data_IF_340759551102
#
_entry.id   IF_340759551102
#
_cell.length_a   1.000
_cell.length_b   1.000
_cell.length_c   1.000
_cell.angle_alpha   90.00
_cell.angle_beta   90.00
_cell.angle_gamma   90.00
#
_symmetry.space_group_name_H-M   'P 1'
#
loop_
_entity.id
_entity.type
_entity.pdbx_description
1 polymer ?
#
# COMPACT_ATOMS: atom_id res chain seq x y z
N UNK A 1 8.52 5.13 -18.32
CA UNK A 1 7.16 5.50 -18.30
C UNK A 1 6.61 6.70 -18.56
N UNK A 2 5.20 6.36 -19.06
CA UNK A 2 4.64 6.95 -19.72
C UNK A 2 3.67 8.36 -18.96
N UNK A 3 4.16 8.51 -17.93
CA UNK A 3 4.20 8.96 -16.41
C UNK A 3 5.11 10.07 -15.97
N UNK A 4 5.01 11.56 -15.58
CA UNK A 4 6.34 12.05 -14.74
C UNK A 4 6.07 12.34 -13.75
N UNK A 5 4.86 12.42 -13.42
CA UNK A 5 4.20 12.80 -11.67
C UNK A 5 3.28 11.90 -11.43
N UNK A 6 2.48 12.24 -10.23
CA UNK A 6 1.05 10.98 -9.85
C UNK A 6 0.08 10.90 -10.47
N UNK A 7 -0.28 12.47 -10.61
CA UNK A 7 -1.47 12.63 -11.32
C UNK A 7 -1.55 11.95 -12.86
N UNK A 8 -0.68 12.08 -13.60
CA UNK A 8 -0.07 11.43 -15.04
C UNK A 8 -0.59 9.45 -14.73
N UNK A 9 0.16 9.45 -13.76
CA UNK A 9 0.47 8.02 -13.18
C UNK A 9 -1.31 7.22 -13.38
N UNK A 10 -1.98 8.49 -12.29
CA UNK A 10 -3.29 7.86 -12.09
C UNK A 10 -4.31 7.69 -13.29
N UNK A 11 -3.78 8.77 -13.72
CA UNK A 11 -4.62 8.95 -15.53
C UNK A 11 -4.14 7.83 -16.54
N UNK A 12 -2.78 7.21 -16.45
CA UNK A 12 -2.04 6.26 -17.18
C UNK A 12 -3.22 4.71 -17.09
N UNK A 13 -2.86 4.54 -15.25
CA UNK A 13 -3.70 3.44 -15.10
C UNK A 13 -5.00 3.48 -15.40
N UNK A 14 -5.80 4.47 -15.19
CA UNK A 14 -6.95 4.52 -15.04
C UNK A 14 -7.42 4.25 -17.06
N UNK A 15 -6.77 4.71 -17.71
CA UNK A 15 -6.50 4.57 -19.36
C UNK A 15 -6.36 3.45 -19.78
N UNK A 16 -5.24 2.87 -19.10
CA UNK A 16 -5.18 1.50 -19.30
C UNK A 16 -6.17 0.04 -18.56
N UNK A 17 -6.97 0.41 -17.45
CA UNK A 17 -7.50 -0.50 -16.98
C UNK A 17 -9.16 -0.06 -17.85
N UNK A 18 -9.38 0.81 -18.24
CA UNK A 18 -10.81 1.04 -19.25
C UNK A 18 -10.23 0.38 -21.20
N UNK A 19 -8.78 0.40 -21.39
CA UNK A 19 -8.20 -0.11 -22.44
C UNK A 19 -8.63 -1.48 -22.13
N UNK A 20 -7.83 -2.22 -21.07
CA UNK A 20 -7.90 -3.68 -20.83
C UNK A 20 -9.24 -4.43 -20.69
N UNK A 21 -10.49 -3.48 -19.93
CA UNK A 21 -11.53 -4.28 -19.40
C UNK A 21 -13.30 -3.86 -20.42
N UNK A 22 -12.60 -2.70 -21.19
CA UNK A 22 -13.54 -1.76 -21.43
C UNK A 22 -14.36 -0.50 -20.60
N UNK A 23 -15.08 0.15 -21.26
CA UNK A 23 -15.64 1.75 -20.05
C UNK A 23 -16.30 1.21 -18.64
N UNK A 24 -17.02 0.16 -19.14
CA UNK A 24 -18.09 -0.12 -18.24
C UNK A 24 -18.23 -1.68 -17.75
N UNK A 25 -17.13 -2.08 -18.06
CA UNK A 25 -16.64 -3.81 -17.30
C UNK A 25 -16.75 -3.39 -15.30
N UNK A 26 -17.56 -4.11 -14.99
CA UNK A 26 -17.39 -4.06 -13.45
C UNK A 26 -15.84 -4.83 -13.00
N UNK A 27 -15.15 -4.22 -12.16
CA UNK A 27 -14.34 -5.20 -11.66
C UNK A 27 -13.90 -5.12 -9.82
N UNK A 28 -13.24 -6.01 -9.58
CA UNK A 28 -12.22 -5.47 -8.15
C UNK A 28 -11.09 -4.83 -8.53
N UNK A 29 -10.83 -3.95 -7.35
CA UNK A 29 -9.49 -3.54 -7.40
C UNK A 29 -8.96 -3.17 -5.80
N UNK A 30 -7.82 -3.85 -6.05
CA UNK A 30 -6.76 -3.91 -4.73
C UNK A 30 -5.53 -3.49 -4.62
N UNK A 31 -4.58 -2.62 -3.82
CA UNK A 31 -3.59 -1.86 -3.41
C UNK A 31 -3.21 -1.93 -2.45
N UNK A 32 -1.18 -2.53 -2.84
CA UNK A 32 -0.79 -2.14 -1.69
C UNK A 32 0.12 -1.28 -1.48
N UNK A 33 0.45 -0.30 0.03
CA UNK A 33 0.78 0.79 0.15
C UNK A 33 1.11 1.57 -0.56
N UNK A 34 1.87 2.23 -1.30
CA UNK A 34 1.99 3.16 -2.41
C UNK A 34 0.75 2.98 -3.62
N UNK A 35 0.85 1.21 -4.26
CA UNK A 35 -0.46 0.84 -4.80
C UNK A 35 -1.27 1.29 -4.43
N UNK A 36 -1.68 1.17 -2.89
CA UNK A 36 -3.12 1.43 -2.60
C UNK A 36 -3.57 2.61 -2.40
N UNK A 37 -2.24 3.93 -2.63
CA UNK A 37 -2.81 5.16 -3.05
C UNK A 37 -3.22 5.43 -4.30
N UNK A 38 -2.58 4.47 -5.31
CA UNK A 38 -2.57 4.90 -6.72
C UNK A 38 -3.96 4.41 -6.68
N UNK A 39 -4.50 3.04 -6.51
CA UNK A 39 -5.81 2.40 -6.83
C UNK A 39 -6.97 3.02 -6.03
N UNK A 40 -6.56 3.88 -4.27
CA UNK A 40 -7.72 4.69 -4.59
C UNK A 40 -7.97 6.11 -4.92
N UNK A 41 -6.89 6.09 -5.45
CA UNK A 41 -7.40 7.51 -6.80
C UNK A 41 -7.79 7.26 -8.21
N UNK A 42 -7.18 5.64 -8.28
CA UNK A 42 -7.78 4.94 -9.63
C UNK A 42 -9.44 5.01 -9.48
N UNK A 43 -9.64 4.41 -8.83
CA UNK A 43 -11.51 4.33 -8.18
C UNK A 43 -12.33 5.79 -8.27
N UNK A 44 -11.50 6.87 -7.45
CA UNK A 44 -12.34 8.62 -8.02
C UNK A 44 -12.19 8.47 -9.16
N UNK A 45 -11.62 8.07 -10.00
CA UNK A 45 -11.72 8.71 -11.75
C UNK A 45 -13.29 7.95 -12.52
N UNK A 46 -14.22 7.74 -12.03
CA UNK A 46 -15.52 6.84 -12.00
C UNK A 46 -15.28 5.72 -12.93
N UNK A 47 -14.45 4.64 -12.79
CA UNK A 47 -14.11 3.44 -13.07
C UNK A 47 -15.54 2.38 -12.45
N UNK A 48 -15.84 1.15 -13.23
CA UNK A 48 -16.93 0.54 -12.56
C UNK A 48 -15.75 -0.59 -11.68
N UNK A 49 -15.56 0.25 -10.64
CA UNK A 49 -14.87 -0.25 -9.51
C UNK A 49 -15.96 -1.16 -8.70
N UNK A 50 -16.49 -2.16 -8.65
CA UNK A 50 -16.89 -2.54 -7.38
C UNK A 50 -16.57 -2.59 -5.92
N UNK A 51 -15.21 -3.07 -5.75
CA UNK A 51 -14.85 -2.92 -4.12
C UNK A 51 -13.61 -3.21 -4.42
N UNK A 52 -12.92 -2.11 -3.78
CA UNK A 52 -11.82 -1.38 -2.86
C UNK A 52 -11.28 -2.25 -2.05
N UNK A 53 -9.78 -2.57 -2.22
CA UNK A 53 -9.49 -3.39 -1.03
C UNK A 53 -8.05 -2.49 -1.04
N UNK A 54 -7.84 -1.91 0.20
CA UNK A 54 -6.50 -1.25 0.62
C UNK A 54 -5.44 -1.80 1.78
N UNK A 55 -4.06 -2.14 1.36
CA UNK A 55 -3.63 -3.04 1.95
C UNK A 55 -2.10 -2.15 2.04
N UNK A 56 -2.40 -1.65 3.82
CA UNK A 56 -1.01 -0.68 4.50
C UNK A 56 -1.14 0.66 3.90
N UNK A 57 -2.00 1.07 3.02
CA UNK A 57 -1.99 2.29 1.96
C UNK A 57 -1.54 3.58 2.18
N UNK A 58 -0.71 4.08 1.42
CA UNK A 58 -0.17 5.37 1.45
C UNK A 58 -1.18 6.49 1.62
N UNK A 59 -0.37 8.15 1.63
CA UNK A 59 -1.24 8.88 1.39
C UNK A 59 -2.29 9.38 2.27
N UNK A 60 -1.80 8.85 4.05
CA UNK A 60 -3.13 8.92 4.93
C UNK A 60 -2.79 10.10 5.35
N UNK A 61 -1.71 10.87 5.19
CA UNK A 61 -1.16 12.41 6.39
C UNK A 61 -0.88 11.95 7.45
N UNK A 62 -1.17 10.83 8.23
CA UNK A 62 -1.12 10.40 9.12
C UNK A 62 0.57 11.04 9.57
N UNK A 63 1.42 10.68 11.41
CA UNK A 63 2.09 10.81 11.41
C UNK A 63 2.70 9.62 11.62
N UNK A 64 4.03 9.07 11.23
CA UNK A 64 5.34 7.99 11.23
C UNK A 64 5.29 7.60 12.38
N UNK A 65 5.59 6.65 12.82
CA UNK A 65 6.07 5.85 14.19
C UNK A 65 7.49 5.92 13.64
N UNK A 66 8.37 5.49 14.54
CA UNK A 66 10.23 5.45 14.89
C UNK A 66 10.02 4.34 15.18
N UNK A 67 10.84 3.03 14.26
CA UNK A 67 11.02 2.06 14.72
C UNK A 67 13.15 2.24 13.97
N UNK A 68 13.35 2.55 13.08
CA UNK A 68 14.53 2.98 12.67
C UNK A 68 14.90 3.61 11.20
N UNK A 69 16.25 4.77 11.68
CA UNK A 69 16.39 5.28 10.44
C UNK A 69 16.57 4.58 9.17
N UNK A 70 16.26 4.73 7.85
CA UNK A 70 16.65 3.75 6.67
C UNK A 70 18.03 4.12 6.56
N UNK A 71 18.75 2.93 5.87
CA UNK A 71 19.99 3.01 5.61
C UNK A 71 20.07 3.21 3.86
N UNK A 72 20.95 4.16 3.73
CA UNK A 72 21.19 4.02 1.89
C UNK A 72 21.68 3.17 1.27
N UNK A 73 21.37 2.33 1.38
CA UNK A 73 21.72 0.83 0.55
C UNK A 73 22.30 0.65 -0.89
N UNK A 74 22.39 2.29 -1.53
CA UNK A 74 23.28 2.41 -2.78
C UNK A 74 24.78 2.83 -2.11
N UNK A 75 25.00 2.80 -1.28
CA UNK A 75 26.13 3.14 -0.49
C UNK A 75 27.57 1.72 -0.63
N UNK A 76 26.29 0.37 -0.39
CA UNK A 76 26.98 -0.26 -0.08
C UNK A 76 27.78 -0.68 -1.26
N UNK A 77 29.34 -1.40 -0.84
CA UNK A 77 30.23 -2.12 -1.89
C UNK A 77 30.10 -3.37 -2.10
N UNK A 78 29.88 -4.23 -1.49
CA UNK A 78 30.01 -5.78 -1.64
C UNK A 78 28.39 -6.24 -1.25
N UNK A 79 28.60 -7.52 -1.96
CA UNK A 79 26.97 -7.97 -1.66
C UNK A 79 26.32 -8.41 -0.54
N UNK A 80 26.83 -8.44 0.59
CA UNK A 80 26.89 -8.85 2.16
C UNK A 80 26.50 -7.47 2.74
N UNK A 81 27.09 -6.23 2.18
CA UNK A 81 26.78 -4.89 3.06
C UNK A 81 25.05 -4.51 2.55
N UNK A 82 24.82 -4.48 0.96
CA UNK A 82 23.47 -4.85 0.12
C UNK A 82 22.56 -5.31 0.99
N UNK A 83 22.74 -7.04 1.33
CA UNK A 83 21.69 -7.95 2.08
C UNK A 83 21.64 -7.36 3.20
N UNK A 84 22.71 -7.02 4.06
CA UNK A 84 22.51 -6.68 5.52
C UNK A 84 21.80 -4.91 5.18
N UNK A 85 21.78 -4.18 4.54
CA UNK A 85 21.00 -2.95 4.53
C UNK A 85 19.85 -3.33 4.08
N UNK A 86 19.70 -3.62 3.15
CA UNK A 86 17.89 -4.21 2.49
C UNK A 86 17.32 -4.80 3.96
N UNK A 87 17.86 -5.62 4.26
CA UNK A 87 17.60 -6.36 5.54
C UNK A 87 16.89 -5.54 6.64
N UNK A 88 17.86 -4.78 6.92
CA UNK A 88 17.84 -3.28 8.01
C UNK A 88 16.57 -2.63 7.13
N UNK A 89 16.47 -2.32 6.66
CA UNK A 89 15.16 -1.76 5.74
C UNK A 89 14.15 -1.95 5.86
N UNK A 90 14.15 -3.26 5.81
CA UNK A 90 12.85 -3.99 5.81
C UNK A 90 12.48 -4.24 7.06
N UNK A 91 12.94 -4.31 8.10
CA UNK A 91 12.99 -4.38 9.42
C UNK A 91 12.68 -3.39 9.93
N UNK A 92 13.12 -2.18 9.52
CA UNK A 92 12.80 -0.26 10.40
C UNK A 92 11.24 0.16 9.43
N UNK A 93 10.92 -0.61 8.40
CA UNK A 93 10.07 0.10 7.29
C UNK A 93 8.76 -0.98 7.05
N UNK A 94 9.05 -2.19 6.81
CA UNK A 94 7.97 -3.00 6.35
C UNK A 94 7.61 -4.36 6.99
N UNK A 95 8.32 -4.99 7.67
CA UNK A 95 8.25 -6.44 8.75
C UNK A 95 8.16 -5.92 9.59
N UNK A 96 7.38 -6.43 10.50
CA UNK A 96 7.51 -6.19 12.24
C UNK A 96 7.84 -7.35 12.78
N UNK A 97 7.37 -8.83 12.38
CA UNK A 97 8.45 -10.15 12.91
C UNK A 97 9.87 -10.25 11.92
N UNK A 98 11.18 -9.96 13.03
CA UNK A 98 12.16 -10.45 12.79
C UNK A 98 12.56 -11.62 11.75
N UNK A 99 11.66 -12.73 12.01
CA UNK A 99 12.11 -14.06 11.97
C UNK A 99 11.08 -13.87 10.39
N UNK A 100 10.54 -13.00 10.07
CA UNK A 100 9.92 -13.18 8.54
C UNK A 100 10.86 -12.29 7.44
N UNK A 101 11.80 -11.81 7.95
CA UNK A 101 12.82 -11.19 7.38
C UNK A 101 13.47 -12.11 6.57
N UNK A 102 13.11 -13.40 5.72
CA UNK A 102 13.82 -14.65 4.91
C UNK A 102 14.64 -13.80 3.80
N UNK A 103 15.47 -14.62 3.32
CA UNK A 103 15.89 -14.66 2.10
C UNK A 103 15.19 -14.11 0.67
N UNK A 104 13.61 -14.73 1.11
CA UNK A 104 12.96 -14.36 0.07
C UNK A 104 12.10 -13.10 -0.34
N UNK A 105 11.96 -12.65 1.36
CA UNK A 105 11.82 -10.81 1.55
C UNK A 105 12.81 -9.93 0.88
N UNK A 106 14.02 -10.53 1.09
CA UNK A 106 14.91 -9.45 1.34
C UNK A 106 15.04 -9.71 -0.60
N UNK A 107 14.89 -10.86 -0.95
CA UNK A 107 15.03 -10.73 -2.45
C UNK A 107 13.93 -10.09 -3.26
N UNK A 108 12.68 -9.89 -3.01
CA UNK A 108 11.81 -9.09 -3.29
C UNK A 108 12.20 -7.66 -2.95
N UNK A 109 12.28 -7.31 -2.12
CA UNK A 109 12.81 -6.02 -1.48
C UNK A 109 13.60 -5.31 -2.45
N UNK A 110 15.17 -6.17 -2.16
CA UNK A 110 16.08 -5.96 -2.69
C UNK A 110 16.22 -5.48 -4.86
N UNK A 111 14.92 -6.93 -5.10
CA UNK A 111 14.83 -6.23 -6.78
C UNK A 111 13.74 -5.19 -7.08
N UNK A 112 12.83 -5.12 -6.09
CA UNK A 112 12.09 -4.00 -5.88
C UNK A 112 12.24 -2.40 -5.98
N UNK A 113 13.31 -2.28 -4.76
CA UNK A 113 14.57 -1.15 -5.23
C UNK A 113 15.08 -0.73 -6.19
N UNK A 114 15.70 -1.75 -6.73
CA UNK A 114 16.99 -1.78 -7.88
C UNK A 114 16.10 -0.87 -9.18
N UNK A 115 14.73 -1.72 -9.06
CA UNK A 115 14.06 -1.94 -10.29
C UNK A 115 13.09 -0.41 -10.76
N UNK A 116 12.62 0.45 -8.86
CA UNK A 116 12.58 1.34 -8.94
C UNK A 116 12.31 2.61 -10.19
N UNK A 117 11.53 3.02 -10.39
CA UNK A 117 11.98 4.07 -11.62
C UNK A 117 11.18 4.97 -11.24
N UNK A 118 9.81 5.19 -10.36
CA UNK A 118 9.25 6.59 -9.66
C UNK A 118 9.37 6.30 -7.90
N UNK A 119 9.76 8.06 -8.11
CA UNK A 119 10.00 8.41 -6.43
C UNK A 119 8.64 8.90 -5.62
N UNK A 120 8.03 7.43 -5.10
CA UNK A 120 7.07 7.99 -4.16
C UNK A 120 6.79 8.40 -3.04
N UNK A 121 7.97 8.72 -2.40
CA UNK A 121 8.56 9.56 -0.90
C UNK A 121 8.04 10.63 -1.01
N UNK A 122 7.74 11.56 -1.64
CA UNK A 122 7.51 13.00 -1.55
C UNK A 122 6.21 13.41 -1.55
N UNK A 123 5.05 11.87 -1.90
CA UNK A 123 3.58 11.61 -2.58
C UNK A 123 3.14 11.64 -1.50
N UNK A 124 3.85 10.16 -0.65
CA UNK A 124 3.04 8.98 0.11
C UNK A 124 2.27 10.20 1.75
N UNK A 125 3.25 11.27 1.58
CA UNK A 125 3.24 12.00 2.92
C UNK A 125 2.29 13.20 2.84
N UNK A 126 1.40 13.34 1.49
CA UNK A 126 0.72 14.65 1.07
C UNK A 126 -0.71 14.46 1.16
N UNK A 127 -1.60 13.26 2.16
CA UNK A 127 -2.90 13.14 2.61
C UNK A 127 -3.96 13.08 1.69
N UNK A 128 -3.32 12.53 0.04
CA UNK A 128 -4.27 12.37 -0.47
C UNK A 128 -5.46 11.15 -0.63
N UNK A 129 -5.24 10.34 0.09
CA UNK A 129 -5.81 9.18 0.42
C UNK A 129 -7.56 9.87 0.73
N UNK A 130 -7.80 10.37 1.64
CA UNK A 130 -8.57 10.68 2.36
C UNK A 130 -9.73 11.33 1.59
N UNK A 131 -9.54 12.57 0.65
CA UNK A 131 -9.78 13.06 -0.46
C UNK A 131 -10.49 11.75 -1.75
N UNK A 132 -9.29 11.06 -2.18
CA UNK A 132 -9.72 10.46 -2.99
C UNK A 132 -11.01 9.09 -2.69
N UNK A 133 -11.07 8.88 -1.22
CA UNK A 133 -11.94 7.97 -0.80
C UNK A 133 -13.48 8.56 -0.77
N UNK A 134 -13.40 9.89 -0.64
CA UNK A 134 -14.03 10.84 -0.36
C UNK A 134 -15.00 10.85 -1.59
N UNK A 135 -14.55 10.86 -2.97
CA UNK A 135 -15.08 10.85 -4.12
C UNK A 135 -15.44 9.53 -4.98
N UNK A 136 -14.86 7.97 -4.48
CA UNK A 136 -15.19 7.10 -4.44
C UNK A 136 -16.48 6.17 -3.71
N UNK A 137 -16.96 6.60 -4.26
CA UNK A 137 -18.58 6.16 -4.04
C UNK A 137 -18.84 4.64 -2.80
N UNK A 138 -18.11 3.62 -3.83
CA UNK A 138 -17.85 2.42 -3.67
C UNK A 138 -17.29 1.30 -1.77
N UNK A 139 -18.10 0.42 -1.98
CA UNK A 139 -17.59 -0.37 -0.82
C UNK A 139 -15.82 -0.17 -0.58
N UNK A 140 -15.01 0.47 0.11
CA UNK A 140 -13.85 -0.03 0.88
C UNK A 140 -13.52 -0.38 1.64
N UNK A 141 -12.52 -1.74 1.56
CA UNK A 141 -11.59 -2.19 2.59
C UNK A 141 -10.50 -1.78 3.10
N UNK A 142 -9.92 -1.43 4.13
CA UNK A 142 -8.64 -0.99 4.59
C UNK A 142 -8.33 -2.23 5.66
N UNK A 143 -6.63 -2.71 5.22
CA UNK A 143 -6.49 -3.48 5.95
C UNK A 143 -5.04 -3.13 6.48
N UNK A 144 -4.59 -3.28 8.17
CA UNK A 144 -3.26 -2.58 8.65
C UNK A 144 -2.84 -3.04 9.31
N UNK A 145 -1.81 -3.26 9.50
CA UNK A 145 -0.79 -3.45 10.89
C UNK A 145 -0.82 -3.08 11.89
N UNK A 146 -1.26 -3.92 12.98
CA UNK A 146 -0.48 -2.71 14.49
C UNK A 146 0.50 -2.28 14.68
N UNK A 147 1.07 -3.02 14.03
CA UNK A 147 2.50 -1.99 14.16
C UNK A 147 3.29 -1.40 12.97
N UNK A 148 2.67 -1.25 11.78
CA UNK A 148 2.92 -0.02 10.70
C UNK A 148 3.18 1.23 11.34
N UNK A 149 4.69 1.19 10.89
CA UNK A 149 5.47 2.30 11.18
C UNK A 149 5.19 3.64 10.16
N UNK A 150 4.37 3.45 9.31
CA UNK A 150 4.05 5.13 8.26
C UNK A 150 2.67 5.33 8.97
N UNK A 151 2.15 4.86 10.13
CA UNK A 151 0.68 5.28 10.89
C UNK A 151 0.38 4.50 12.16
N UNK A 152 -0.47 4.81 12.90
CA UNK A 152 -1.04 4.36 14.16
C UNK A 152 -2.15 4.43 13.63
N UNK A 153 -2.79 2.85 14.16
CA UNK A 153 -4.18 2.14 13.83
C UNK A 153 -5.04 3.26 14.15
N UNK A 154 -5.02 3.72 15.46
CA UNK A 154 -5.78 4.56 16.10
C UNK A 154 -6.29 5.85 14.99
N UNK A 155 -5.35 6.48 14.47
CA UNK A 155 -5.17 7.64 13.28
C UNK A 155 -5.92 7.21 12.17
N UNK A 156 -5.75 6.04 11.53
CA UNK A 156 -6.18 5.31 10.39
C UNK A 156 -7.78 5.17 10.38
N UNK A 157 -8.35 4.60 11.94
CA UNK A 157 -9.49 4.37 11.85
C UNK A 157 -10.45 5.59 12.45
N UNK A 158 -9.99 6.75 12.99
CA UNK A 158 -10.52 7.89 12.87
C UNK A 158 -10.49 8.49 11.74
N UNK A 159 -9.79 8.70 11.19
CA UNK A 159 -9.68 9.75 9.96
C UNK A 159 -9.90 9.35 8.63
N UNK A 160 -10.02 7.81 8.21
CA UNK A 160 -10.36 6.74 7.40
C UNK A 160 -11.85 6.06 7.40
N UNK A 161 -12.13 6.03 8.75
CA UNK A 161 -13.19 4.83 8.68
C UNK A 161 -14.31 5.11 9.76
N UNK A 162 -13.87 5.86 10.53
CA UNK A 162 -14.96 6.58 11.71
C UNK A 162 -16.16 7.32 11.09
N UNK A 163 -17.03 7.23 10.81
CA UNK A 163 -18.36 8.04 10.22
C UNK A 163 -18.66 7.98 8.81
N UNK A 164 -17.91 6.52 8.25
CA UNK A 164 -18.50 6.37 6.49
C UNK A 164 -18.37 5.45 6.55
N UNK A 165 -19.54 4.89 5.99
CA UNK A 165 -20.70 4.07 6.15
C UNK A 165 -20.16 2.82 5.14
N UNK A 166 -19.30 3.45 3.73
CA UNK A 166 -18.89 2.49 2.89
C UNK A 166 -17.47 1.90 2.81
N UNK A 167 -17.02 2.11 4.61
CA UNK A 167 -15.63 1.95 4.75
C UNK A 167 -15.64 1.03 5.60
N UNK A 168 -14.65 0.01 5.86
CA UNK A 168 -14.50 -0.87 6.59
C UNK A 168 -13.21 -0.97 7.06
N UNK A 169 -12.26 -0.99 7.96
CA UNK A 169 -11.46 -1.20 8.89
C UNK A 169 -11.28 -2.46 9.26
N UNK A 170 -9.59 -3.17 8.88
CA UNK A 170 -9.56 -4.67 9.73
C UNK A 170 -8.07 -4.13 10.38
N UNK A 171 -7.91 -4.47 11.53
CA UNK A 171 -6.29 -3.93 11.50
C UNK A 171 -5.99 -5.95 12.59
N UNK A 172 -5.09 -6.23 11.83
CA UNK A 172 -3.97 -7.05 12.01
C UNK A 172 -2.97 -7.21 13.02
N UNK A 173 -2.99 -7.94 14.53
CA UNK A 173 -2.05 -7.51 15.24
C UNK A 173 -1.23 -8.37 14.84
N UNK A 174 0.19 -8.34 15.41
CA UNK A 174 1.67 -8.18 15.20
C UNK A 174 2.30 -8.47 14.01
N UNK A 175 1.47 -7.40 13.25
CA UNK A 175 1.59 -7.20 11.85
C UNK A 175 2.76 -5.86 11.43
N UNK A 176 3.74 -6.06 10.61
CA UNK A 176 3.67 -4.05 10.20
C UNK A 176 3.11 -3.85 8.82
N UNK A 177 3.90 -3.34 8.04
CA UNK A 177 3.51 -2.68 6.71
C UNK A 177 2.82 -3.72 6.04
N UNK A 178 3.85 -4.21 5.60
CA UNK A 178 3.77 -5.51 4.57
C UNK A 178 2.68 -6.37 5.21
N UNK A 179 1.51 -6.36 5.50
CA UNK A 179 1.03 -6.88 5.80
C UNK A 179 0.58 -7.83 4.80
N UNK A 180 0.30 -8.22 3.22
CA UNK A 180 -0.31 -9.34 2.71
C UNK A 180 1.44 -10.14 2.65
N UNK A 181 2.30 -9.64 3.39
CA UNK A 181 3.37 -10.25 2.81
C UNK A 181 3.56 -11.03 4.23
N UNK A 182 3.67 -10.60 5.41
CA UNK A 182 3.89 -10.71 6.58
C UNK A 182 3.24 -11.78 7.28
N UNK A 183 1.32 -11.93 6.99
CA UNK A 183 0.39 -12.42 7.00
C UNK A 183 -0.55 -13.22 6.04
N UNK A 184 -0.49 -13.49 5.07
CA UNK A 184 -0.87 -13.94 4.13
C UNK A 184 -2.10 -14.86 4.63
N UNK A 185 -1.80 -15.71 5.72
CA UNK A 185 -2.75 -16.73 6.32
C UNK A 185 -3.99 -15.96 6.57
N UNK A 186 -4.12 -14.75 6.97
CA UNK A 186 -5.47 -13.55 7.81
C UNK A 186 -5.98 -13.05 6.60
N UNK A 187 -4.75 -12.47 5.02
CA UNK A 187 -5.18 -11.40 4.47
C UNK A 187 -5.90 -11.96 3.86
N UNK A 188 -5.42 -13.16 3.30
CA UNK A 188 -5.71 -13.74 1.72
C UNK A 188 -7.90 -14.32 2.47
N UNK A 189 -8.09 -14.77 3.14
CA UNK A 189 -9.08 -15.26 3.41
C UNK A 189 -9.99 -13.72 3.30
N UNK A 190 -9.58 -12.85 4.14
CA UNK A 190 -10.32 -11.18 4.65
C UNK A 190 -10.30 -10.56 2.76
N UNK A 191 -9.49 -11.12 2.04
CA UNK A 191 -9.61 -10.50 0.59
C UNK A 191 -10.62 -11.41 -0.41
N UNK A 192 -11.04 -12.84 -0.07
CA UNK A 192 -11.52 -13.35 -1.15
C UNK A 192 -13.01 -13.28 -0.23
N UNK A 193 -13.52 -12.80 0.92
CA UNK A 193 -14.53 -13.16 1.34
C UNK A 193 -14.98 -11.32 0.85
N UNK A 194 -14.22 -10.16 1.19
CA UNK A 194 -14.20 -8.98 0.55
C UNK A 194 -14.77 -8.94 -0.95
N UNK A 195 -14.04 -10.33 -1.75
CA UNK A 195 -14.43 -9.65 -3.68
C UNK A 195 -15.25 -10.62 -3.68
N UNK A 196 -16.04 -11.45 -3.06
CA UNK A 196 -16.92 -12.48 -3.45
C UNK A 196 -18.77 -11.99 -3.74
N UNK A 197 -18.65 -10.81 -3.22
CA UNK A 197 -19.84 -10.35 -1.98
C UNK A 197 -20.50 -9.37 -3.69
#
# INVERSE_FOLDING_TARGET
>A
PDFDDFESMVQVTAASIRSLLGPTTPFNLAGFSFGGLVSANVAAQGLAVKRLALLGPGGHGGPRRERGKLVNWKRALTDEELLEAMRFNLWAHMIYADEQIDPFAIGIHTYSCINTRFRSRGISGRGLLGPALDVYPGPTLIVWGEHDITCTPDYLMMHMIEGQPNRRGVILPDVGHWVNFEDAERVDPILVDWFAV
#
